data_IF_692886858401
#
_entry.id   IF_692886858401
#
_cell.length_a   1.000
_cell.length_b   1.000
_cell.length_c   1.000
_cell.angle_alpha   90.00
_cell.angle_beta   90.00
_cell.angle_gamma   90.00
#
_symmetry.space_group_name_H-M   'P 1'
#
loop_
_entity.id
_entity.type
_entity.pdbx_description
1 polymer ?
#
# COMPACT_ATOMS: atom_id res chain seq x y z
N UNK A 1 -20.60 17.70 -6.00
CA UNK A 1 -20.10 16.64 -6.39
C UNK A 1 -20.08 15.60 -6.38
N UNK A 2 -19.98 14.59 -7.53
CA UNK A 2 -20.62 12.99 -7.65
C UNK A 2 -18.99 12.26 -7.67
N UNK A 3 -19.21 11.32 -6.51
CA UNK A 3 -18.05 10.65 -6.23
C UNK A 3 -17.35 9.84 -7.48
N UNK A 4 -16.76 9.76 -7.98
CA UNK A 4 -15.76 9.02 -9.27
C UNK A 4 -16.05 7.43 -9.13
N UNK A 5 -15.63 6.56 -9.61
CA UNK A 5 -16.08 5.07 -9.24
C UNK A 5 -14.53 4.98 -9.44
N UNK A 6 -14.13 4.09 -7.88
CA UNK A 6 -12.81 3.21 -7.55
C UNK A 6 -12.53 2.42 -8.89
N UNK A 7 -11.67 2.54 -9.40
CA UNK A 7 -10.79 2.14 -10.92
C UNK A 7 -10.11 1.06 -9.89
N UNK A 8 -9.69 0.94 -8.65
CA UNK A 8 -8.74 0.24 -8.37
C UNK A 8 -9.21 -1.38 -7.72
N UNK A 9 -11.31 -1.39 -7.39
CA UNK A 9 -11.69 -1.94 -7.17
C UNK A 9 -12.36 -3.42 -8.22
N UNK A 10 -12.13 -2.73 -9.43
CA UNK A 10 -12.24 -3.77 -10.45
C UNK A 10 -10.69 -4.16 -11.67
N UNK A 11 -9.72 -4.16 -10.90
CA UNK A 11 -8.43 -4.27 -11.47
C UNK A 11 -8.17 -5.64 -11.30
N UNK A 12 -8.59 -6.34 -9.92
CA UNK A 12 -8.33 -7.99 -9.41
C UNK A 12 -9.55 -8.55 -10.62
N UNK A 13 -10.58 -8.00 -10.84
CA UNK A 13 -11.77 -8.72 -12.10
C UNK A 13 -10.73 -8.52 -13.32
N UNK A 14 -10.46 -7.58 -13.53
CA UNK A 14 -9.85 -7.53 -15.19
C UNK A 14 -8.24 -8.13 -15.05
N UNK A 15 -7.48 -7.92 -14.50
CA UNK A 15 -6.41 -8.79 -14.30
C UNK A 15 -6.45 -9.92 -12.95
N UNK A 16 -6.85 -10.72 -12.95
CA UNK A 16 -6.88 -11.56 -12.05
C UNK A 16 -5.50 -11.93 -11.86
N UNK A 17 -4.19 -12.46 -12.62
CA UNK A 17 -2.94 -12.68 -12.15
C UNK A 17 -2.03 -11.75 -11.99
N UNK A 18 -2.21 -10.17 -11.66
CA UNK A 18 -1.60 -9.53 -11.82
C UNK A 18 -1.06 -9.14 -10.54
N UNK A 19 -0.05 -8.83 -9.93
CA UNK A 19 0.50 -8.36 -9.06
C UNK A 19 -0.07 -6.54 -8.77
N UNK A 20 -1.14 -6.62 -8.01
CA UNK A 20 -2.06 -4.97 -7.44
C UNK A 20 -1.37 -4.77 -6.31
N UNK A 21 -0.85 -3.39 -6.23
CA UNK A 21 -0.48 -2.65 -5.16
C UNK A 21 -0.96 -1.36 -4.89
N UNK A 22 -1.75 -1.25 -4.04
CA UNK A 22 -2.32 0.60 -3.49
C UNK A 22 -1.16 1.03 -2.83
N UNK A 23 -2.08 2.57 -3.33
CA UNK A 23 -1.40 3.27 -2.25
C UNK A 23 -2.16 4.25 -1.28
N UNK A 24 -1.98 4.31 -0.01
CA UNK A 24 -2.94 4.99 0.99
C UNK A 24 -2.29 6.06 1.42
N UNK A 25 -2.39 7.09 1.19
CA UNK A 25 -2.37 8.68 2.15
C UNK A 25 -3.17 8.89 2.93
N UNK A 26 -2.88 9.44 4.30
CA UNK A 26 -3.95 9.82 5.20
C UNK A 26 -3.08 11.33 5.46
N UNK A 27 -3.95 12.03 6.27
CA UNK A 27 -3.21 13.36 6.97
C UNK A 27 -3.03 13.24 8.97
N UNK A 28 -2.07 13.35 9.14
CA UNK A 28 -2.32 13.79 10.56
C UNK A 28 -2.68 12.83 11.73
N UNK A 29 -2.82 11.47 11.27
CA UNK A 29 -3.31 10.23 12.08
C UNK A 29 -2.63 9.33 12.67
N UNK A 30 -2.61 8.52 14.27
CA UNK A 30 -1.98 7.54 14.74
C UNK A 30 -2.18 6.13 13.94
N UNK A 31 -0.43 5.69 13.84
CA UNK A 31 -0.27 4.74 12.86
C UNK A 31 -1.30 3.66 13.18
N UNK A 32 -1.91 3.39 14.29
CA UNK A 32 -3.66 2.09 14.38
C UNK A 32 -4.62 2.54 13.43
N UNK A 33 -4.51 3.61 13.15
CA UNK A 33 -5.52 4.45 11.84
C UNK A 33 -5.04 4.09 10.76
N UNK A 34 -4.20 4.47 10.62
CA UNK A 34 -3.41 4.28 8.82
C UNK A 34 -3.46 2.63 9.04
N UNK A 35 -2.83 1.69 9.82
CA UNK A 35 -3.10 0.39 9.44
C UNK A 35 -4.05 0.09 9.30
N UNK A 36 -5.41 0.73 10.18
CA UNK A 36 -6.41 0.27 9.79
C UNK A 36 -7.24 0.29 8.57
N UNK A 37 -7.47 1.52 8.01
CA UNK A 37 -7.46 1.78 6.78
C UNK A 37 -6.83 1.14 5.72
N UNK A 38 -6.15 0.93 5.24
CA UNK A 38 -5.13 0.45 4.94
C UNK A 38 -5.10 -1.26 4.64
N UNK A 39 -5.45 -1.84 5.78
CA UNK A 39 -6.14 -3.43 6.06
C UNK A 39 -7.73 -2.98 5.18
N UNK A 40 -8.23 -2.44 5.60
CA UNK A 40 -9.83 -1.94 5.00
C UNK A 40 -9.57 -1.97 3.48
N UNK A 41 -8.78 -1.19 2.89
CA UNK A 41 -8.68 -0.81 1.36
C UNK A 41 -8.18 -2.31 0.81
N UNK A 42 -7.25 -3.29 1.68
CA UNK A 42 -6.25 -4.68 0.62
C UNK A 42 -7.98 -5.89 0.64
N UNK A 43 -8.31 -5.57 1.79
CA UNK A 43 -9.33 -6.55 1.48
C UNK A 43 -10.57 -6.03 0.40
N UNK A 44 -10.98 -4.44 0.50
CA UNK A 44 -11.90 -4.20 -0.43
C UNK A 44 -11.89 -3.85 -1.89
N UNK A 45 -10.24 -4.14 -2.12
CA UNK A 45 -10.14 -3.50 -3.60
C UNK A 45 -9.17 -5.20 -4.01
N UNK A 46 -8.79 -6.22 -2.90
CA UNK A 46 -8.46 -7.39 -3.49
C UNK A 46 -6.83 -7.44 -3.59
N UNK A 47 -6.85 -6.02 -3.71
CA UNK A 47 -4.96 -5.90 -3.54
C UNK A 47 -3.93 -6.90 -2.89
N UNK A 48 -2.83 -7.17 -3.19
CA UNK A 48 -1.67 -7.87 -3.18
C UNK A 48 -0.81 -7.26 -1.72
N UNK A 49 -0.75 -6.04 -2.03
CA UNK A 49 -0.12 -5.17 -0.90
C UNK A 49 -0.82 -3.93 -1.15
N UNK A 50 -0.79 -2.92 0.04
CA UNK A 50 -0.92 -1.33 0.23
C UNK A 50 0.37 -0.77 0.87
N UNK A 51 0.63 0.46 0.62
CA UNK A 51 1.86 0.90 1.27
C UNK A 51 0.83 2.51 1.77
N UNK A 52 0.86 2.31 2.89
CA UNK A 52 0.25 3.29 3.56
C UNK A 52 1.19 3.89 4.72
N UNK A 53 0.77 5.79 4.38
CA UNK A 53 1.78 6.66 4.50
C UNK A 53 0.77 7.81 5.08
N UNK A 54 1.34 8.51 6.43
CA UNK A 54 1.35 9.62 6.37
C UNK A 54 1.42 11.55 5.74
N UNK A 55 0.98 11.88 5.54
CA UNK A 55 1.62 13.04 5.32
C UNK A 55 2.27 14.23 5.21
N UNK A 56 2.38 14.04 6.91
CA UNK A 56 2.84 14.55 8.18
C UNK A 56 4.22 13.90 8.27
N UNK A 57 4.61 13.12 7.54
CA UNK A 57 6.16 12.30 8.00
C UNK A 57 6.47 12.18 6.45
N UNK A 58 6.53 12.86 5.67
CA UNK A 58 6.97 13.10 4.37
C UNK A 58 7.51 14.74 4.28
N UNK A 59 8.95 14.80 4.14
CA UNK A 59 9.80 16.06 4.44
C UNK A 59 11.34 15.78 3.81
N UNK A 60 11.48 16.59 2.53
CA UNK A 60 13.28 16.12 2.28
C UNK A 60 12.99 15.05 1.54
N UNK A 61 13.96 13.85 2.34
CA UNK A 61 14.59 12.61 1.83
C UNK A 61 13.26 11.76 2.51
N UNK A 62 12.88 11.70 3.18
CA UNK A 62 12.09 11.70 4.33
C UNK A 62 10.97 11.32 3.57
N UNK A 63 10.55 9.52 3.60
CA UNK A 63 8.93 9.34 3.45
C UNK A 63 8.89 8.29 4.12
N UNK A 64 8.20 7.88 5.50
CA UNK A 64 8.11 7.60 6.23
C UNK A 64 6.96 6.24 6.31
N UNK A 65 6.60 5.54 6.12
CA UNK A 65 5.21 4.45 5.48
C UNK A 65 5.48 2.76 6.29
N UNK A 66 4.49 2.37 5.52
CA UNK A 66 4.36 0.78 6.13
C UNK A 66 3.67 0.11 4.78
N UNK A 67 4.26 -1.04 4.48
CA UNK A 67 3.91 -2.28 3.33
C UNK A 67 3.28 -3.00 3.94
N UNK A 68 1.42 -3.16 3.72
CA UNK A 68 0.94 -4.08 4.44
C UNK A 68 0.89 -5.11 3.24
N UNK A 69 1.40 -6.76 3.96
CA UNK A 69 0.50 -7.80 2.84
C UNK A 69 -0.17 -8.22 2.82
N UNK A 70 -1.36 -9.44 2.03
CA UNK A 70 -2.48 -9.80 2.72
C UNK A 70 -2.57 -11.17 3.64
N UNK A 71 -1.26 -11.45 3.85
CA UNK A 71 -1.31 -11.94 5.32
C UNK A 71 -0.99 -11.57 6.54
N UNK A 72 -1.33 -9.98 6.58
CA UNK A 72 -0.85 -9.31 7.01
C UNK A 72 0.65 -8.90 7.99
N UNK A 73 1.30 -8.93 7.46
CA UNK A 73 2.64 -8.44 7.68
C UNK A 73 2.93 -7.08 7.54
N UNK A 74 3.45 -6.96 8.05
CA UNK A 74 3.44 -4.64 8.12
C UNK A 74 5.66 -4.54 7.81
N UNK A 75 5.49 -3.92 7.01
CA UNK A 75 7.13 -3.63 6.72
C UNK A 75 7.07 -2.16 6.93
N UNK A 76 8.03 -1.49 7.23
CA UNK A 76 8.41 -0.85 7.46
C UNK A 76 9.82 0.18 6.41
N UNK A 77 9.46 1.96 5.80
CA UNK A 77 10.37 2.08 4.52
C UNK A 77 10.47 3.33 5.18
N UNK A 78 11.70 4.52 5.05
CA UNK A 78 11.79 5.53 5.77
C UNK A 78 12.31 6.82 4.75
N UNK A 79 12.50 5.83 3.05
CA UNK A 79 12.86 7.28 1.98
C UNK A 79 12.13 6.37 0.66
N UNK A 80 11.94 7.36 -0.08
CA UNK A 80 11.60 6.65 -1.55
C UNK A 80 12.13 5.86 -2.17
N UNK A 81 13.63 5.34 -1.94
CA UNK A 81 14.70 4.50 -2.51
C UNK A 81 14.06 3.70 -1.31
N UNK A 82 13.76 3.45 -0.58
CA UNK A 82 13.95 2.23 0.64
C UNK A 82 12.37 1.80 -0.22
N UNK A 83 11.13 2.83 -0.03
CA UNK A 83 9.86 2.31 -0.27
C UNK A 83 10.19 1.61 -2.17
N UNK A 84 10.54 2.17 -3.11
CA UNK A 84 11.16 1.19 -3.83
C UNK A 84 11.92 0.05 -3.77
N UNK A 85 12.73 0.03 -3.10
CA UNK A 85 13.20 -1.68 -2.98
C UNK A 85 12.44 -2.47 -1.88
N UNK A 86 11.97 -1.85 -1.29
CA UNK A 86 10.80 -2.81 -0.53
C UNK A 86 10.00 -3.35 -1.43
N UNK A 87 9.18 -2.47 -2.34
CA UNK A 87 8.10 -3.69 -2.89
C UNK A 87 8.69 -4.13 -4.44
N UNK A 88 10.12 -3.91 -4.70
CA UNK A 88 10.50 -4.77 -5.67
C UNK A 88 11.07 -6.17 -5.00
N UNK A 89 11.50 -6.13 -4.08
CA UNK A 89 12.00 -7.37 -3.44
C UNK A 89 10.85 -8.07 -2.35
N UNK A 90 9.53 -7.74 -2.28
CA UNK A 90 8.36 -8.39 -2.28
C UNK A 90 8.19 -8.70 -3.50
N UNK A 91 7.86 -8.24 -4.40
CA UNK A 91 7.44 -8.96 -5.47
C UNK A 91 8.27 -10.06 -6.33
N UNK A 92 9.67 -9.75 -6.56
CA UNK A 92 10.54 -11.14 -6.51
C UNK A 92 10.65 -11.92 -5.61
N UNK A 93 10.42 -11.99 -4.86
CA UNK A 93 10.23 -13.05 -3.52
C UNK A 93 9.05 -14.14 -3.54
N UNK A 94 7.58 -13.33 -3.91
CA UNK A 94 6.59 -14.58 -4.56
C UNK A 94 6.86 -14.78 -5.86
N UNK A 95 7.29 -14.42 -6.65
CA UNK A 95 7.91 -14.97 -8.21
C UNK A 95 8.29 -16.42 -7.77
N UNK A 96 9.78 -16.24 -6.81
CA UNK A 96 10.15 -17.39 -6.51
C UNK A 96 9.55 -18.63 -5.90
N UNK A 97 8.31 -18.78 -5.51
CA UNK A 97 7.41 -19.55 -4.90
C UNK A 97 6.39 -20.12 -5.64
#
# INVERSE_FOLDING_TARGET
LKKTPKIISYLREWQPKAKIIGFKLLVDVPKESLLTVAKNSLINNKTDFIFANDLTEIHGETHHGYLLSKDGTVEEAQSKSEIAALITDKIRLEESK
#
